data_IF_640296539340
#
_entry.id   IF_640296539340
#
_cell.length_a   1.000
_cell.length_b   1.000
_cell.length_c   1.000
_cell.angle_alpha   90.00
_cell.angle_beta   90.00
_cell.angle_gamma   90.00
#
_symmetry.space_group_name_H-M   'P 1'
#
loop_
_entity.id
_entity.type
_entity.pdbx_description
1 polymer ?
#
# COMPACT_ATOMS: atom_id res chain seq x y z
N UNK A 1 12.46 11.49 -4.13
CA UNK A 1 10.91 10.73 -3.57
C UNK A 1 10.85 9.71 -2.55
N UNK A 2 10.19 10.18 -1.80
CA UNK A 2 10.25 8.99 -0.57
C UNK A 2 9.86 7.61 -0.45
N UNK A 3 10.31 6.99 0.10
CA UNK A 3 9.63 5.37 0.46
C UNK A 3 8.37 6.24 1.82
N UNK A 4 7.05 5.31 1.51
CA UNK A 4 6.08 5.67 2.39
C UNK A 4 5.50 6.85 1.73
N UNK A 5 5.79 7.31 0.93
CA UNK A 5 4.59 8.42 0.18
C UNK A 5 3.21 7.29 -0.46
N UNK A 6 2.34 7.96 -0.73
CA UNK A 6 1.13 7.64 -1.27
C UNK A 6 0.79 8.35 -2.51
N UNK A 7 0.36 7.41 -3.52
CA UNK A 7 0.07 7.88 -4.71
C UNK A 7 -1.44 7.37 -4.99
N UNK A 8 -2.15 7.85 -6.11
CA UNK A 8 -3.13 7.00 -6.69
C UNK A 8 -2.52 5.85 -8.23
N UNK A 9 -2.74 4.85 -7.95
CA UNK A 9 -1.99 4.10 -9.41
C UNK A 9 -3.04 2.89 -10.08
N UNK A 10 -3.02 2.91 -11.13
CA UNK A 10 -3.43 1.49 -11.73
C UNK A 10 -2.78 0.78 -11.28
N UNK A 11 -3.25 -0.18 -10.38
CA UNK A 11 -2.83 -1.37 -10.17
C UNK A 11 -3.64 -2.33 -10.41
N UNK A 12 -3.25 -3.52 -11.02
CA UNK A 12 -3.96 -5.03 -11.19
C UNK A 12 -4.39 -5.59 -10.16
N UNK A 13 -5.22 -6.55 -10.62
CA UNK A 13 -6.61 -7.59 -9.98
C UNK A 13 -5.06 -8.71 -10.01
N UNK A 14 -5.57 -9.54 -9.14
CA UNK A 14 -4.66 -10.84 -9.11
C UNK A 14 -5.12 -11.52 -10.10
N UNK A 15 -6.11 -11.77 -10.47
CA UNK A 15 -6.99 -13.21 -11.15
C UNK A 15 -7.65 -12.59 -12.56
N UNK A 16 -7.28 -10.88 -12.87
CA UNK A 16 -7.82 -10.46 -14.09
C UNK A 16 -6.78 -9.62 -14.57
N UNK A 17 -7.31 -9.56 -15.59
CA UNK A 17 -6.43 -8.79 -16.92
C UNK A 17 -6.76 -7.27 -16.71
N UNK A 18 -7.53 -7.05 -15.71
CA UNK A 18 -8.12 -5.40 -15.39
C UNK A 18 -6.92 -4.82 -14.41
N UNK A 19 -7.33 -3.34 -14.45
CA UNK A 19 -6.57 -2.98 -13.21
C UNK A 19 -7.07 -1.86 -12.57
N UNK A 20 -7.31 -1.53 -11.40
CA UNK A 20 -7.90 -0.55 -11.12
C UNK A 20 -7.19 0.74 -10.12
N UNK A 21 -7.64 2.09 -9.92
CA UNK A 21 -6.87 3.32 -9.90
C UNK A 21 -7.40 3.12 -8.15
N UNK A 22 -6.26 3.24 -7.44
CA UNK A 22 -6.16 2.79 -6.10
C UNK A 22 -5.17 3.35 -5.18
N UNK A 23 -5.26 3.89 -4.47
CA UNK A 23 -4.13 4.46 -3.45
C UNK A 23 -3.01 3.46 -3.06
N UNK A 24 -1.52 3.76 -3.20
CA UNK A 24 -0.81 2.48 -3.29
C UNK A 24 0.34 3.00 -2.58
N UNK A 25 0.92 2.03 -1.75
CA UNK A 25 1.65 2.98 -0.78
C UNK A 25 3.39 2.65 -1.97
N UNK A 26 4.26 3.70 -1.65
CA UNK A 26 5.73 3.22 -2.32
C UNK A 26 6.64 2.76 -1.35
N UNK A 27 6.96 1.39 -1.37
CA UNK A 27 7.86 0.66 -0.67
C UNK A 27 9.88 0.99 -1.33
N UNK A 28 9.87 0.78 -1.98
CA UNK A 28 10.87 0.89 -2.28
C UNK A 28 10.89 1.43 -4.33
N UNK A 29 11.84 2.36 -4.39
CA UNK A 29 12.01 3.36 -5.92
C UNK A 29 13.30 2.72 -6.44
N UNK A 30 13.12 2.19 -7.74
CA UNK A 30 14.57 1.43 -8.57
C UNK A 30 14.56 2.39 -9.58
N UNK A 31 15.81 2.13 -10.36
CA UNK A 31 15.79 3.15 -11.78
C UNK A 31 14.45 3.47 -12.51
N UNK A 32 13.39 2.41 -13.15
CA UNK A 32 12.66 2.90 -14.01
C UNK A 32 11.38 2.23 -13.37
N UNK A 33 11.63 1.63 -11.71
CA UNK A 33 10.31 1.06 -11.53
C UNK A 33 9.80 1.23 -10.45
N UNK A 34 9.04 0.83 -9.72
CA UNK A 34 8.44 1.35 -8.46
C UNK A 34 7.51 0.27 -7.73
N UNK A 35 7.96 -0.15 -6.26
CA UNK A 35 7.44 -1.35 -5.77
C UNK A 35 6.80 -0.82 -4.86
N UNK A 36 5.13 -1.27 -4.98
CA UNK A 36 3.76 -0.79 -3.95
C UNK A 36 3.67 -1.56 -3.06
N UNK A 37 3.05 -1.23 -2.28
CA UNK A 37 1.39 -1.78 -1.89
C UNK A 37 0.24 -1.26 -1.66
N UNK A 38 -0.63 -2.55 -2.62
CA UNK A 38 -2.17 -1.99 -2.67
C UNK A 38 -2.82 -1.24 -0.84
N UNK A 39 -3.44 -0.15 -1.20
CA UNK A 39 -4.28 0.52 0.26
C UNK A 39 -5.63 0.15 -0.64
N UNK A 40 -6.35 -0.61 0.58
CA UNK A 40 -7.69 -0.73 0.12
C UNK A 40 -8.77 -0.18 1.41
N UNK A 41 -9.66 -0.22 0.99
CA UNK A 41 -10.80 0.10 1.91
C UNK A 41 -11.70 -1.00 2.55
N UNK A 42 -11.71 -2.44 1.70
CA UNK A 42 -12.10 -3.76 1.74
C UNK A 42 -11.78 -4.50 2.60
N UNK A 43 -11.05 -4.00 3.44
CA UNK A 43 -10.83 -5.07 4.97
C UNK A 43 -11.81 -5.79 5.28
N UNK A 44 -13.31 -5.39 6.12
CA UNK A 44 -14.30 -5.76 6.36
C UNK A 44 -14.65 -7.19 5.44
N UNK A 45 -14.69 -7.50 4.19
CA UNK A 45 -15.27 -7.99 3.55
C UNK A 45 -14.37 -9.61 3.05
N UNK A 46 -12.45 -9.07 3.61
CA UNK A 46 -11.69 -9.86 3.49
C UNK A 46 -12.08 -11.14 4.69
N UNK A 47 -11.70 -12.74 4.27
CA UNK A 47 -11.07 -13.82 4.55
C UNK A 47 -10.32 -13.43 6.08
N UNK A 48 -11.06 -14.74 7.12
CA UNK A 48 -9.66 -14.36 8.14
C UNK A 48 -8.80 -14.55 8.03
N UNK A 49 -8.11 -15.49 7.03
CA UNK A 49 -7.04 -16.12 6.45
C UNK A 49 -5.89 -15.20 6.01
N UNK A 50 -6.73 -14.61 4.93
CA UNK A 50 -6.05 -13.49 4.01
C UNK A 50 -6.00 -12.06 4.83
N UNK A 51 -6.96 -11.29 5.83
CA UNK A 51 -7.09 -10.34 6.82
C UNK A 51 -5.68 -10.42 7.49
N UNK A 52 -5.01 -11.40 7.95
CA UNK A 52 -3.80 -11.11 8.90
C UNK A 52 -2.74 -10.20 7.99
N UNK A 53 -3.20 -10.53 6.55
CA UNK A 53 -1.58 -9.55 5.74
C UNK A 53 -2.32 -8.05 5.54
N UNK A 54 -3.67 -7.44 6.23
CA UNK A 54 -3.71 -5.89 6.54
C UNK A 54 -3.21 -5.56 7.47
N UNK A 55 -2.53 -4.58 6.99
CA UNK A 55 -2.08 -3.37 8.49
C UNK A 55 -3.25 -2.02 8.22
N UNK A 56 -3.91 -1.92 9.11
CA UNK A 56 -4.70 -0.90 9.61
C UNK A 56 -3.78 0.45 9.70
N UNK A 57 -4.19 1.28 8.82
CA UNK A 57 -3.53 2.44 8.77
C UNK A 57 -4.30 3.22 9.89
N UNK A 58 -3.77 3.47 11.00
CA UNK A 58 -4.27 4.29 11.95
C UNK A 58 -4.29 5.36 12.05
N UNK A 59 -3.34 6.69 11.13
CA UNK A 59 -3.75 8.07 11.05
C UNK A 59 -4.12 8.26 9.66
N UNK A 60 -5.36 7.09 9.31
CA UNK A 60 -5.49 7.42 7.48
C UNK A 60 -5.45 9.05 7.31
N UNK A 61 -6.18 9.61 8.07
CA UNK A 61 -6.51 10.97 7.64
C UNK A 61 -5.69 12.39 7.22
N UNK A 62 -3.91 12.25 7.98
CA UNK A 62 -3.13 12.71 8.38
C UNK A 62 -2.42 12.28 7.02
N UNK A 63 -2.52 11.05 6.33
CA UNK A 63 -1.37 10.07 5.85
C UNK A 63 -2.78 10.68 4.41
N UNK A 64 -3.85 11.42 4.13
CA UNK A 64 -4.28 12.20 3.44
C UNK A 64 -5.62 10.88 2.64
N UNK A 65 -5.82 10.33 3.08
CA UNK A 65 -6.87 8.91 2.90
C UNK A 65 -8.28 9.54 3.27
N UNK A 66 -9.57 9.42 2.68
CA UNK A 66 -10.81 10.02 2.39
C UNK A 66 -11.48 9.36 3.46
N UNK A 67 -11.21 7.81 4.15
CA UNK A 67 -11.74 6.91 5.15
C UNK A 67 -10.54 5.87 5.30
N UNK A 68 -10.96 5.29 6.25
CA UNK A 68 -9.96 4.19 7.28
C UNK A 68 -9.44 2.95 5.69
N UNK A 69 -8.38 2.97 5.70
CA UNK A 69 -7.56 2.12 4.78
C UNK A 69 -6.74 1.00 5.20
N UNK A 70 -6.20 0.38 4.62
CA UNK A 70 -5.21 -1.00 5.20
C UNK A 70 -3.95 -1.05 3.75
N UNK A 71 -3.22 -1.23 4.74
CA UNK A 71 -1.82 -2.01 3.57
C UNK A 71 -2.20 -3.29 3.18
N UNK A 72 -1.78 -3.80 2.12
CA UNK A 72 -2.48 -5.07 1.96
C UNK A 72 -0.41 -5.60 1.92
N UNK A 73 0.31 -6.00 2.72
CA UNK A 73 1.21 -6.54 2.77
C UNK A 73 1.58 -8.08 1.88
N UNK A 74 0.23 -8.94 1.44
CA UNK A 74 0.57 -10.11 0.92
C UNK A 74 1.87 -10.05 -0.46
N UNK A 75 1.61 -9.03 -0.81
CA UNK A 75 2.41 -8.55 -2.24
C UNK A 75 2.66 -7.55 -2.72
N UNK A 76 3.82 -7.01 -3.28
CA UNK A 76 4.31 -5.77 -3.97
C UNK A 76 3.93 -6.07 -5.49
N UNK A 77 3.59 -4.45 -5.94
CA UNK A 77 3.14 -4.15 -7.24
C UNK A 77 4.65 -3.65 -8.55
N UNK A 78 4.69 -3.99 -9.10
CA UNK A 78 6.32 -3.10 -9.60
C UNK A 78 5.07 -2.50 -10.77
N UNK A 79 5.25 -0.98 -10.49
CA UNK A 79 4.82 -0.17 -11.51
C UNK A 79 6.00 0.73 -12.42
N UNK A 80 5.85 1.49 -13.52
CA UNK A 80 6.47 1.94 -14.49
C UNK A 80 6.72 3.53 -13.20
N UNK A 81 8.36 3.84 -12.85
CA UNK A 81 8.12 5.30 -12.18
C UNK A 81 7.10 6.07 -13.55
N UNK A 82 7.38 6.36 -14.65
CA UNK A 82 6.84 7.71 -15.65
C UNK A 82 5.11 7.20 -15.47
N UNK A 83 4.53 6.11 -14.98
CA UNK A 83 2.82 6.05 -14.69
C UNK A 83 3.27 6.75 -13.32
N UNK A 84 3.36 5.89 -12.52
CA UNK A 84 3.02 6.05 -10.85
C UNK A 84 3.58 8.03 -10.64
N UNK A 85 4.29 8.15 -10.94
CA UNK A 85 5.11 9.85 -10.75
C UNK A 85 4.66 10.75 -11.53
N UNK A 86 3.78 10.52 -12.05
CA UNK A 86 2.74 11.19 -13.81
C UNK A 86 2.10 12.73 -12.37
N UNK A 87 2.03 12.06 -11.26
CA UNK A 87 0.89 13.09 -10.43
C UNK A 87 1.40 13.03 -9.18
N UNK A 88 1.00 14.47 -8.23
CA UNK A 88 1.57 14.15 -6.87
C UNK A 88 1.22 13.60 -6.11
N UNK A 89 2.07 12.94 -5.17
CA UNK A 89 1.27 12.13 -3.76
C UNK A 89 -0.20 12.49 -3.21
N UNK A 90 -0.92 11.65 -3.15
CA UNK A 90 -1.96 12.22 -2.36
C UNK A 90 -1.33 12.73 -1.04
N UNK A 91 -0.38 11.83 -0.24
CA UNK A 91 -0.33 11.46 1.38
C UNK A 91 0.92 10.76 1.45
N UNK A 92 0.99 10.68 2.36
CA UNK A 92 2.65 10.13 2.94
C UNK A 92 1.95 9.35 4.74
N UNK A 93 2.01 7.88 4.41
CA UNK A 93 1.99 7.40 6.28
C UNK A 93 2.65 8.25 7.13
N UNK A 94 2.34 8.50 8.25
CA UNK A 94 2.91 8.74 9.13
C UNK A 94 3.78 8.28 10.38
N UNK A 95 4.91 9.05 10.93
CA UNK A 95 6.15 7.83 11.45
C UNK A 95 5.32 7.03 12.54
N UNK A 96 4.21 7.30 13.28
CA UNK A 96 3.74 6.18 14.11
C UNK A 96 3.26 5.39 13.05
N UNK A 97 2.27 5.05 11.98
CA UNK A 97 1.98 4.31 10.51
C UNK A 97 3.41 3.26 10.41
N UNK A 98 4.14 4.06 9.67
CA UNK A 98 5.20 3.68 9.36
C UNK A 98 6.21 2.36 10.28
N UNK A 99 6.55 2.77 11.70
CA UNK A 99 7.18 2.00 12.70
C UNK A 99 5.91 0.32 12.95
N UNK A 100 5.02 1.00 12.48
CA UNK A 100 3.93 -0.02 13.21
C UNK A 100 3.54 -0.80 12.04
N UNK A 101 3.84 -0.59 10.61
CA UNK A 101 3.63 -1.44 9.56
C UNK A 101 4.74 -2.16 9.69
N UNK A 102 6.23 -1.77 9.77
CA UNK A 102 7.27 -2.25 9.87
C UNK A 102 7.85 -3.31 10.68
N UNK A 103 7.04 -3.14 12.05
CA UNK A 103 6.83 -4.18 12.86
C UNK A 103 5.61 -5.00 12.65
N UNK A 104 4.18 -4.97 11.88
CA UNK A 104 3.53 -5.42 11.53
C UNK A 104 4.05 -6.80 10.48
N UNK A 105 4.83 -6.30 9.53
CA UNK A 105 5.93 -6.67 8.89
C UNK A 105 6.52 -7.95 9.23
N UNK A 106 7.30 -7.76 10.44
CA UNK A 106 8.17 -8.82 10.52
C UNK A 106 7.47 -9.38 11.81
N UNK A 107 6.14 -9.37 12.08
CA UNK A 107 6.00 -10.63 13.14
C UNK A 107 5.11 -11.27 11.93
N UNK A 108 4.65 -10.98 10.54
CA UNK A 108 4.04 -12.17 9.52
C UNK A 108 5.32 -12.35 9.02
N UNK A 109 6.60 -12.55 9.07
CA UNK A 109 7.79 -12.90 8.49
C UNK A 109 8.11 -13.80 9.16
N UNK A 110 8.36 -13.59 10.90
CA UNK A 110 8.52 -14.67 11.89
C UNK A 110 7.49 -15.97 12.16
N UNK A 111 5.94 -15.94 11.33
CA UNK A 111 5.58 -16.76 11.83
C UNK A 111 5.15 -17.97 10.48
N UNK A 112 5.78 -17.33 9.47
CA UNK A 112 5.68 -18.50 8.26
C UNK A 112 7.28 -18.91 8.24
#
# INVERSE_FOLDING_TARGET
>A
MRPMDIYVAAVPFDDKDTSKLRPALVVKVSNSRVNVFKITTKYKKKSKKIKKFYYPIKEWTEAGLREQSYVDVHRTYNISQRVIFSKKPIGKLTSLDILELFKFIQDIQKKN
#
